data_IF_128378966190
#
_entry.id   IF_128378966190
#
_cell.length_a   1.000
_cell.length_b   1.000
_cell.length_c   1.000
_cell.angle_alpha   90.00
_cell.angle_beta   90.00
_cell.angle_gamma   90.00
#
_symmetry.space_group_name_H-M   'P 1'
#
loop_
_entity.id
_entity.type
_entity.pdbx_description
1 polymer ?
#
# COMPACT_ATOMS: atom_id res chain seq x y z
N UNK A 1 9.65 -11.47 9.71
CA UNK A 1 9.51 -11.01 7.96
C UNK A 1 11.14 -11.09 7.35
N UNK A 2 11.62 -11.62 6.24
CA UNK A 2 12.42 -11.10 5.62
C UNK A 2 12.56 -10.31 4.92
N UNK A 3 13.69 -9.28 4.39
CA UNK A 3 14.18 -8.87 3.59
C UNK A 3 13.26 -7.68 2.95
N UNK A 4 12.28 -6.77 3.93
CA UNK A 4 11.76 -5.59 3.61
C UNK A 4 12.09 -4.29 3.30
N UNK A 5 11.61 -4.10 2.52
CA UNK A 5 12.67 -2.99 2.08
C UNK A 5 12.02 -1.45 2.23
N UNK A 6 10.44 -1.01 2.04
CA UNK A 6 9.69 -0.33 2.05
C UNK A 6 8.03 -0.67 2.25
N UNK A 7 8.27 0.60 3.72
CA UNK A 7 6.57 -0.46 4.82
C UNK A 7 5.90 1.21 4.34
N UNK A 8 4.67 1.09 4.68
CA UNK A 8 4.02 2.11 4.45
C UNK A 8 2.83 1.90 5.35
N UNK A 9 2.09 3.00 6.30
CA UNK A 9 1.19 3.28 7.00
C UNK A 9 -0.03 3.76 6.25
N UNK A 10 0.06 3.79 4.94
CA UNK A 10 -0.89 3.83 3.97
C UNK A 10 -1.25 3.04 3.17
N UNK A 11 -2.42 2.32 2.75
CA UNK A 11 -2.59 1.77 2.14
C UNK A 11 -2.84 3.01 0.27
N UNK A 12 -3.11 2.04 -0.92
CA UNK A 12 -3.57 3.28 -1.65
C UNK A 12 -4.57 2.87 -2.71
N UNK A 13 -5.70 3.99 -3.14
CA UNK A 13 -6.81 3.38 -3.92
C UNK A 13 -7.24 2.80 -4.49
N UNK A 14 -5.82 1.83 -5.30
CA UNK A 14 -6.07 0.97 -6.31
C UNK A 14 -5.98 -0.41 -5.74
N UNK A 15 -6.16 -0.31 -3.96
CA UNK A 15 -6.24 -1.86 -3.31
C UNK A 15 -7.46 -1.91 -3.48
N UNK A 16 -8.88 -0.83 -3.23
CA UNK A 16 -10.17 -0.84 -3.54
C UNK A 16 -10.37 -0.80 -4.65
N UNK A 17 -10.43 0.07 -5.65
CA UNK A 17 -10.79 0.11 -6.55
C UNK A 17 -10.24 -0.98 -8.11
N UNK A 18 -8.91 -1.15 -7.71
CA UNK A 18 -8.43 -2.48 -8.47
C UNK A 18 -7.83 -3.65 -7.75
N UNK A 19 -9.16 -4.09 -6.78
CA UNK A 19 -8.63 -5.58 -6.34
C UNK A 19 -7.78 -6.59 -6.92
N UNK A 20 -8.30 -7.26 -7.74
CA UNK A 20 -7.73 -8.08 -8.61
C UNK A 20 -5.80 -8.14 -8.66
N UNK A 21 -5.68 -6.62 -8.66
CA UNK A 21 -4.14 -6.42 -8.73
C UNK A 21 -3.47 -6.72 -7.56
N UNK A 22 -4.29 -7.07 -6.16
CA UNK A 22 -4.04 -7.24 -4.74
C UNK A 22 -3.76 -9.20 -5.18
N UNK A 23 -4.34 -9.89 -5.99
CA UNK A 23 -4.82 -11.34 -5.74
C UNK A 23 -3.74 -12.00 -5.49
N UNK A 24 -2.39 -11.47 -5.41
CA UNK A 24 -1.29 -12.32 -5.76
C UNK A 24 0.01 -11.46 -4.02
N UNK A 25 -0.89 -11.07 -3.29
CA UNK A 25 -0.32 -10.56 -1.78
C UNK A 25 0.00 -11.68 -0.68
N UNK A 26 0.54 -11.27 -0.44
CA UNK A 26 0.84 -12.45 1.20
C UNK A 26 0.69 -11.76 2.41
N UNK A 27 -0.23 -12.50 3.07
CA UNK A 27 -0.38 -11.75 4.80
C UNK A 27 0.47 -12.28 5.28
N UNK A 28 1.11 -11.57 6.37
CA UNK A 28 1.84 -11.90 7.43
C UNK A 28 1.19 -11.64 8.53
N UNK A 29 0.93 -12.63 9.32
CA UNK A 29 0.12 -12.79 10.47
C UNK A 29 1.08 -12.30 11.68
N UNK A 30 0.87 -11.23 12.59
CA UNK A 30 1.18 -11.18 13.85
C UNK A 30 0.43 -11.27 15.12
N UNK A 31 1.29 -10.69 16.18
CA UNK A 31 0.52 -11.02 17.60
C UNK A 31 -0.32 -9.91 17.29
N UNK A 32 0.19 -8.59 16.98
CA UNK A 32 -0.19 -7.34 17.38
C UNK A 32 -0.39 -6.62 16.25
N UNK A 33 0.13 -7.07 14.75
CA UNK A 33 -0.65 -6.07 14.10
C UNK A 33 -0.18 -7.09 12.34
N UNK A 34 -1.33 -7.18 11.92
CA UNK A 34 -0.76 -7.77 10.42
C UNK A 34 -0.26 -6.81 9.19
N UNK A 35 0.52 -7.35 8.53
CA UNK A 35 1.08 -6.63 7.08
C UNK A 35 0.90 -7.27 5.73
N UNK A 36 0.60 -6.87 5.14
CA UNK A 36 -0.11 -7.10 2.91
C UNK A 36 1.09 -6.82 2.82
N UNK A 37 1.75 -7.77 1.77
CA UNK A 37 2.76 -7.23 0.69
C UNK A 37 1.74 -6.44 -0.45
N UNK A 38 2.11 -5.26 -1.29
CA UNK A 38 1.10 -4.49 -1.71
C UNK A 38 2.03 -3.91 -3.27
N UNK A 39 1.15 -3.86 -4.52
CA UNK A 39 2.09 -3.13 -5.43
C UNK A 39 2.36 -2.05 -5.73
N UNK A 40 1.27 -1.32 -4.51
CA UNK A 40 2.13 0.54 -4.54
C UNK A 40 1.60 0.71 -3.18
N UNK A 41 1.69 1.90 -2.47
CA UNK A 41 1.11 2.89 -1.68
C UNK A 41 1.28 4.35 -1.81
N UNK A 42 0.95 4.74 -1.05
CA UNK A 42 0.76 6.67 -1.23
C UNK A 42 2.59 7.41 -1.07
N UNK A 43 2.49 8.33 -1.48
CA UNK A 43 4.15 8.83 -1.52
C UNK A 43 4.48 9.75 -0.16
N UNK A 44 4.24 8.57 0.53
CA UNK A 44 5.02 8.71 2.31
C UNK A 44 5.05 7.62 2.55
N UNK A 45 5.95 7.12 3.04
CA UNK A 45 6.70 5.38 3.19
C UNK A 45 8.00 5.81 3.84
N UNK A 46 8.02 4.93 4.64
CA UNK A 46 9.15 4.28 5.33
C UNK A 46 10.24 3.34 4.24
N UNK A 47 11.67 3.97 4.29
CA UNK A 47 12.91 2.99 3.13
C UNK A 47 13.77 2.81 3.97
N UNK A 48 14.13 1.65 3.93
CA UNK A 48 15.91 1.49 4.25
C UNK A 48 16.53 2.45 3.59
N UNK A 49 18.13 2.99 3.70
CA UNK A 49 18.36 3.60 3.69
C UNK A 49 19.50 3.37 2.94
N UNK A 50 20.41 1.48 2.77
CA UNK A 50 20.56 1.26 1.32
C UNK A 50 19.52 1.02 -0.15
N UNK A 51 18.51 1.07 0.55
CA UNK A 51 17.87 0.97 -0.67
C UNK A 51 17.26 2.13 -1.01
N UNK A 52 17.24 3.22 -0.47
CA UNK A 52 16.59 4.88 -0.82
C UNK A 52 17.91 4.90 -1.76
N UNK A 53 19.32 4.82 -1.16
CA UNK A 53 20.74 4.90 -2.15
C UNK A 53 20.42 4.43 -3.33
N UNK A 54 20.18 3.32 -3.76
CA UNK A 54 19.99 2.53 -4.48
C UNK A 54 18.68 2.66 -6.01
N UNK A 55 18.12 2.84 -5.37
CA UNK A 55 16.43 3.58 -5.92
C UNK A 55 16.33 4.38 -5.96
N UNK A 56 16.99 5.37 -5.72
CA UNK A 56 16.74 7.09 -5.57
C UNK A 56 16.37 7.63 -6.93
N UNK A 57 16.79 7.28 -8.27
CA UNK A 57 16.40 7.69 -9.51
C UNK A 57 14.88 7.43 -9.80
N UNK A 58 14.42 6.26 -9.08
CA UNK A 58 13.03 6.17 -9.38
C UNK A 58 11.95 6.90 -8.25
N UNK A 59 12.61 6.89 -7.06
CA UNK A 59 11.78 8.20 -5.68
C UNK A 59 11.81 9.21 -6.34
N UNK A 60 12.67 9.68 -6.77
CA UNK A 60 12.75 11.24 -6.99
C UNK A 60 12.16 11.27 -8.84
N UNK A 61 11.35 10.69 -9.20
CA UNK A 61 11.15 10.82 -10.75
C UNK A 61 9.55 11.55 -10.63
N UNK A 62 9.60 12.12 -11.67
CA UNK A 62 8.48 13.02 -11.69
C UNK A 62 7.06 12.15 -11.69
N UNK A 63 6.94 11.10 -11.50
CA UNK A 63 6.02 10.07 -11.75
C UNK A 63 5.04 9.72 -10.54
N UNK A 64 3.77 9.50 -10.47
CA UNK A 64 2.73 9.57 -9.11
C UNK A 64 3.25 8.49 -8.56
N UNK A 65 3.34 8.53 -7.39
CA UNK A 65 3.49 7.26 -6.52
C UNK A 65 3.13 6.04 -6.61
N UNK A 66 1.64 5.71 -7.22
CA UNK A 66 1.46 4.86 -8.28
C UNK A 66 2.64 3.65 -8.98
N UNK A 67 2.99 4.34 -9.67
CA UNK A 67 3.62 4.40 -11.11
C UNK A 67 4.83 3.91 -10.71
N UNK A 68 5.33 5.34 -8.97
CA UNK A 68 6.61 4.68 -9.05
C UNK A 68 6.76 3.42 -7.49
N UNK A 69 6.15 3.10 -7.87
CA UNK A 69 6.11 1.76 -6.50
C UNK A 69 5.44 0.68 -7.68
N UNK A 70 5.26 0.49 -8.63
CA UNK A 70 4.54 -0.54 -9.32
C UNK A 70 5.87 -0.95 -10.47
N UNK A 71 6.70 -0.27 -10.60
CA UNK A 71 8.35 -0.34 -11.28
C UNK A 71 9.07 -0.64 -9.66
N UNK A 72 9.27 -0.14 -8.35
CA UNK A 72 9.71 -1.17 -7.39
C UNK A 72 9.50 -2.52 -7.09
N UNK A 73 8.09 -2.61 -6.85
CA UNK A 73 7.66 -4.06 -6.42
C UNK A 73 7.50 -4.90 -7.75
N UNK A 74 6.72 -4.43 -8.92
CA UNK A 74 6.43 -5.58 -10.18
C UNK A 74 7.82 -5.89 -10.46
N UNK A 75 8.16 -4.88 -11.32
CA UNK A 75 9.33 -4.66 -11.96
C UNK A 75 11.07 -5.05 -11.09
N UNK A 76 11.38 -4.26 -10.42
CA UNK A 76 12.38 -4.61 -9.63
C UNK A 76 12.53 -5.35 -8.09
N UNK A 77 10.99 -6.15 -7.90
CA UNK A 77 11.04 -6.83 -6.90
C UNK A 77 11.36 -6.40 -5.76
N UNK A 78 11.03 -5.11 -5.33
CA UNK A 78 11.18 -4.63 -4.04
C UNK A 78 10.05 -4.57 -3.15
N UNK A 79 10.05 -5.37 -2.20
CA UNK A 79 9.36 -6.00 -1.35
C UNK A 79 8.46 -4.20 -0.58
N UNK A 80 7.31 -4.34 -0.60
CA UNK A 80 6.79 -3.19 0.22
C UNK A 80 5.09 -3.84 1.02
N UNK A 81 5.09 -3.59 2.02
CA UNK A 81 4.24 -3.95 2.84
C UNK A 81 3.63 -2.99 3.73
N UNK A 82 2.20 -2.84 3.69
CA UNK A 82 1.02 -1.64 4.60
C UNK A 82 0.19 -2.57 5.01
N UNK A 83 0.12 -1.98 6.86
CA UNK A 83 -1.04 -2.66 7.79
C UNK A 83 -1.91 -2.94 7.05
N UNK A 84 -2.93 -4.16 7.89
CA UNK A 84 -4.05 -4.65 7.41
C UNK A 84 -4.82 -4.39 8.86
N UNK A 85 -5.71 -3.59 9.16
CA UNK A 85 -6.23 -2.51 8.67
C UNK A 85 -5.20 -1.10 8.13
N UNK A 86 -5.68 -0.62 7.21
CA UNK A 86 -4.83 0.88 6.52
C UNK A 86 -4.79 1.36 8.02
N UNK A 87 -3.07 1.82 8.56
CA UNK A 87 -2.97 3.11 9.99
C UNK A 87 -2.89 4.27 9.38
N UNK A 88 -3.00 4.63 8.50
CA UNK A 88 -3.06 6.41 7.74
C UNK A 88 -3.91 5.71 6.30
N UNK A 89 -4.99 7.30 6.48
CA UNK A 89 -5.76 6.78 5.23
C UNK A 89 -5.69 8.43 4.25
N UNK A 90 -6.32 8.40 3.22
CA UNK A 90 -6.96 9.97 2.21
C UNK A 90 -8.03 10.37 2.76
N UNK A 91 -7.79 11.71 3.57
CA UNK A 91 -9.17 12.50 3.73
C UNK A 91 -9.83 12.94 2.74
N UNK A 92 -10.22 12.24 1.62
CA UNK A 92 -11.08 12.45 1.06
C UNK A 92 -12.03 11.36 0.48
N UNK A 93 -13.39 11.71 0.49
CA UNK A 93 -14.43 10.31 0.95
C UNK A 93 -14.25 9.23 -0.48
N UNK A 94 -14.65 9.55 -1.60
CA UNK A 94 -13.74 9.15 -2.74
C UNK A 94 -12.50 7.78 -2.52
N UNK A 95 -11.73 8.11 -1.13
CA UNK A 95 -10.22 7.46 -1.04
C UNK A 95 -10.44 6.75 0.19
N UNK A 96 -11.67 6.58 1.26
CA UNK A 96 -11.59 5.93 2.39
C UNK A 96 -11.29 4.45 2.34
N UNK A 97 -10.42 4.08 3.02
CA UNK A 97 -10.50 2.82 2.93
C UNK A 97 -11.72 2.10 3.61
N UNK A 98 -12.25 0.81 2.83
CA UNK A 98 -13.88 0.49 3.24
C UNK A 98 -13.99 0.15 4.92
N UNK A 99 -13.00 -0.63 5.45
CA UNK A 99 -12.82 -0.57 6.97
C UNK A 99 -13.51 0.89 7.46
N UNK A 100 -12.97 1.55 6.79
CA UNK A 100 -13.53 3.15 7.61
C UNK A 100 -15.10 3.71 6.79
N UNK A 101 -15.36 3.24 5.85
CA UNK A 101 -16.85 3.07 5.59
C UNK A 101 -17.88 2.08 6.10
N UNK A 102 -17.16 1.26 7.33
CA UNK A 102 -17.60 0.28 7.72
C UNK A 102 -19.56 0.49 8.51
N UNK A 103 -19.75 2.01 8.67
CA UNK A 103 -20.84 2.23 8.53
C UNK A 103 -21.94 2.46 7.47
N UNK A 104 -21.28 2.64 6.63
CA UNK A 104 -22.16 3.16 5.25
C UNK A 104 -22.39 1.46 4.97
N UNK A 105 -21.62 0.53 5.14
CA UNK A 105 -21.68 -1.24 4.35
C UNK A 105 -22.64 -1.75 5.67
N UNK A 106 -23.10 -1.08 6.91
CA UNK A 106 -23.96 -1.74 7.66
C UNK A 106 -25.42 -0.81 7.40
N UNK A 107 -25.32 0.00 6.84
CA UNK A 107 -27.01 0.88 6.11
C UNK A 107 -27.72 0.12 5.07
N UNK A 108 -26.52 -0.79 4.05
CA UNK A 108 -27.00 -1.59 2.97
C UNK A 108 -27.12 -0.13 1.60
N UNK A 109 -26.29 -0.97 0.99
CA UNK A 109 -25.95 0.11 -0.43
C UNK A 109 -27.35 0.36 -0.60
N UNK A 110 -28.16 1.27 -1.41
CA UNK A 110 -28.72 1.59 -1.82
C UNK A 110 -29.14 0.65 -3.47
N UNK A 111 -29.74 -0.49 -3.28
CA UNK A 111 -30.16 -1.27 -4.81
C UNK A 111 -30.07 -0.41 -6.37
#
# INVERSE_FOLDING_TARGET
MPGIEYLSLYDHPDRYKLPHRYSRSTLYVTATRHWVSAPSTCGTFLVKFGALCRDFKYLYSTKNDHQMFLRLTQRLKRPLLTPVPGLAVHCMTAHLDPLQRFEESLIGAPE
#
